data_IF_281289122975
#
_entry.id   IF_281289122975
#
_cell.length_a   1.000
_cell.length_b   1.000
_cell.length_c   1.000
_cell.angle_alpha   90.00
_cell.angle_beta   90.00
_cell.angle_gamma   90.00
#
_symmetry.space_group_name_H-M   'P 1'
#
loop_
_entity.id
_entity.type
_entity.pdbx_description
1 polymer ?
#
# COMPACT_ATOMS: atom_id res chain seq x y z
N UNK A 1 16.47 -11.64 -2.39
CA UNK A 1 16.90 -11.47 -4.11
C UNK A 1 16.56 -9.94 -3.95
N UNK A 2 16.87 -9.20 -4.66
CA UNK A 2 15.95 -8.16 -5.14
C UNK A 2 15.75 -8.29 -6.64
N UNK A 3 14.84 -8.58 -7.03
CA UNK A 3 15.10 -9.07 -8.87
C UNK A 3 13.57 -8.14 -9.92
N UNK A 4 14.91 -6.80 -10.29
CA UNK A 4 13.65 -5.48 -11.25
C UNK A 4 12.70 -6.25 -11.97
N UNK A 5 13.03 -6.88 -12.87
CA UNK A 5 12.38 -7.78 -13.77
C UNK A 5 11.43 -9.08 -13.03
N UNK A 6 11.15 -8.96 -12.27
CA UNK A 6 9.93 -10.21 -11.59
C UNK A 6 8.63 -9.51 -12.12
N UNK A 7 7.62 -10.83 -12.50
CA UNK A 7 5.84 -10.36 -12.33
C UNK A 7 5.38 -11.48 -11.54
N UNK A 8 4.08 -10.86 -11.17
CA UNK A 8 3.45 -11.95 -10.66
C UNK A 8 2.38 -12.45 -11.38
N UNK A 9 1.71 -13.93 -10.94
CA UNK A 9 0.74 -14.47 -11.55
C UNK A 9 -0.37 -13.57 -12.10
N UNK A 10 -0.34 -12.86 -11.31
CA UNK A 10 -1.95 -11.62 -11.51
C UNK A 10 -1.61 -10.59 -12.72
N UNK A 11 -0.17 -10.39 -13.28
CA UNK A 11 0.72 -9.61 -13.74
C UNK A 11 1.81 -8.32 -13.31
N UNK A 12 1.11 -8.34 -11.66
CA UNK A 12 1.83 -7.08 -11.10
C UNK A 12 3.69 -6.91 -11.63
N UNK A 13 3.84 -6.10 -11.75
CA UNK A 13 5.60 -5.94 -12.15
C UNK A 13 6.60 -5.26 -11.26
N UNK A 14 7.86 -5.57 -11.19
CA UNK A 14 9.01 -4.92 -10.95
C UNK A 14 9.21 -5.04 -8.90
N UNK A 15 10.00 -4.59 -8.69
CA UNK A 15 10.30 -4.25 -7.28
C UNK A 15 9.01 -3.76 -6.52
N UNK A 16 7.67 -2.70 -6.82
CA UNK A 16 7.07 -2.06 -6.31
C UNK A 16 5.43 -3.07 -6.49
N UNK A 17 6.06 -4.35 -7.36
CA UNK A 17 4.86 -5.25 -8.27
C UNK A 17 3.14 -4.26 -7.94
N UNK A 18 3.72 -3.09 -8.82
CA UNK A 18 2.60 -2.36 -9.89
C UNK A 18 1.95 -2.52 -10.39
N UNK A 19 0.56 -3.03 -10.95
CA UNK A 19 -0.14 -3.62 -11.77
C UNK A 19 -0.15 -2.80 -13.08
N UNK A 20 0.13 -2.76 -14.41
CA UNK A 20 0.18 -2.28 -15.34
C UNK A 20 -0.63 -0.82 -15.50
N UNK A 21 -2.29 -1.62 -15.59
CA UNK A 21 -3.28 -0.03 -15.55
C UNK A 21 -2.87 0.82 -14.46
N UNK A 22 -2.63 0.45 -13.21
CA UNK A 22 -2.46 1.43 -11.80
C UNK A 22 -1.21 2.38 -12.29
N UNK A 23 -0.12 1.30 -12.77
CA UNK A 23 1.10 2.24 -13.26
C UNK A 23 0.63 3.62 -14.74
N UNK A 24 -0.11 3.14 -15.44
CA UNK A 24 -0.59 4.04 -16.49
C UNK A 24 -1.38 5.35 -16.16
N UNK A 25 -2.45 4.46 -14.70
CA UNK A 25 -3.00 5.69 -14.48
C UNK A 25 -1.94 7.04 -13.70
N UNK A 26 -1.43 5.99 -12.97
CA UNK A 26 -0.27 7.14 -12.11
C UNK A 26 0.47 7.71 -13.18
N UNK A 27 1.25 7.37 -14.21
CA UNK A 27 2.22 7.75 -14.75
C UNK A 27 1.17 9.18 -15.82
N UNK A 28 0.05 9.01 -16.29
CA UNK A 28 -0.68 10.41 -16.72
C UNK A 28 -0.79 11.53 -15.51
N UNK A 29 -1.08 10.95 -13.76
CA UNK A 29 -1.50 11.61 -12.97
C UNK A 29 -0.32 12.81 -12.64
N UNK A 30 1.10 11.82 -12.93
CA UNK A 30 2.35 12.61 -13.03
C UNK A 30 2.75 13.61 -13.80
N UNK A 31 1.73 13.73 -14.98
CA UNK A 31 2.63 14.44 -16.36
C UNK A 31 4.03 13.42 -17.05
N UNK A 32 3.72 12.33 -16.65
CA UNK A 32 5.21 11.19 -17.38
C UNK A 32 4.02 10.88 -18.48
N UNK A 33 4.55 11.89 -19.97
CA UNK A 33 3.86 11.78 -21.28
C UNK A 33 4.61 10.42 -22.28
N UNK A 34 5.87 10.35 -21.89
CA UNK A 34 6.64 9.05 -22.38
C UNK A 34 7.01 7.80 -21.88
N UNK A 35 5.71 7.10 -20.74
CA UNK A 35 5.32 6.24 -19.91
C UNK A 35 4.87 4.74 -21.50
N UNK A 36 5.99 3.77 -21.05
CA UNK A 36 5.36 2.39 -22.00
C UNK A 36 5.37 1.92 -20.92
N UNK A 37 4.61 0.52 -21.13
CA UNK A 37 4.42 -0.58 -20.30
C UNK A 37 5.57 -1.61 -19.83
N UNK A 38 6.59 -1.46 -20.78
CA UNK A 38 7.84 -2.02 -20.86
C UNK A 38 9.08 -1.56 -19.81
N UNK A 39 8.39 -0.14 -19.65
CA UNK A 39 9.28 0.45 -18.49
C UNK A 39 9.13 0.17 -16.63
N UNK A 40 8.06 -0.26 -16.93
CA UNK A 40 7.77 -1.05 -15.49
C UNK A 40 8.54 -2.15 -14.82
N UNK A 41 9.71 -2.67 -15.59
CA UNK A 41 10.88 -3.16 -15.50
C UNK A 41 11.76 -3.03 -14.93
N UNK A 42 11.96 -1.35 -15.67
CA UNK A 42 13.11 -0.57 -14.98
C UNK A 42 12.58 0.18 -13.36
N UNK A 43 14.03 -0.27 -12.93
CA UNK A 43 14.32 0.46 -10.79
C UNK A 43 13.45 1.37 -11.26
N UNK A 44 14.37 2.23 -11.36
CA UNK A 44 13.82 4.08 -11.29
C UNK A 44 11.99 4.35 -11.68
N UNK A 45 11.92 3.94 -12.35
CA UNK A 45 9.78 4.00 -12.63
C UNK A 45 9.48 3.57 -11.85
N UNK A 46 9.80 2.21 -12.03
CA UNK A 46 8.89 1.65 -11.14
C UNK A 46 9.21 1.77 -9.68
N UNK A 47 9.92 2.33 -9.38
CA UNK A 47 9.94 3.53 -7.63
C UNK A 47 9.24 4.56 -7.76
N UNK A 48 9.28 5.33 -8.90
CA UNK A 48 8.56 6.42 -8.72
C UNK A 48 6.84 6.45 -8.90
N UNK A 49 6.75 5.38 -9.63
CA UNK A 49 4.97 4.90 -9.80
C UNK A 49 4.24 4.01 -8.81
N UNK A 50 4.99 3.59 -8.32
CA UNK A 50 5.06 2.48 -7.23
C UNK A 50 5.05 3.48 -5.83
N UNK A 51 5.80 4.04 -5.45
CA UNK A 51 5.92 5.14 -4.42
C UNK A 51 4.69 6.04 -3.95
N UNK A 52 4.53 6.93 -5.28
CA UNK A 52 3.39 8.13 -5.89
C UNK A 52 2.25 7.20 -5.35
N UNK A 53 1.77 6.24 -5.96
CA UNK A 53 0.87 5.32 -5.58
C UNK A 53 0.30 5.02 -4.13
N UNK A 54 2.02 4.34 -3.46
CA UNK A 54 1.42 4.53 -2.18
C UNK A 54 1.16 5.89 -1.48
N UNK A 55 1.77 6.52 -1.73
CA UNK A 55 1.89 7.81 -1.40
C UNK A 55 0.40 8.24 -0.91
N UNK A 56 -0.22 8.34 -2.60
CA UNK A 56 -1.88 8.81 -2.81
C UNK A 56 -2.59 7.91 -2.00
N UNK A 57 -2.39 6.39 -1.99
CA UNK A 57 -3.15 5.89 -1.00
C UNK A 57 -2.97 5.71 0.56
N UNK A 58 -1.91 6.45 1.10
CA UNK A 58 -1.90 6.73 2.58
C UNK A 58 -2.06 8.27 3.06
N UNK A 59 -2.59 9.14 2.04
CA UNK A 59 -3.58 10.22 1.91
C UNK A 59 -5.00 10.06 1.65
N UNK A 60 -5.83 9.14 0.98
CA UNK A 60 -6.58 8.44 0.67
C UNK A 60 -7.55 7.83 1.84
N UNK A 61 -6.34 6.99 2.55
CA UNK A 61 -6.54 6.28 3.97
C UNK A 61 -6.56 7.07 5.25
N UNK A 62 -6.22 8.42 5.47
CA UNK A 62 -6.39 9.32 6.49
C UNK A 62 -4.61 9.41 7.00
N UNK A 63 -3.87 9.04 6.32
CA UNK A 63 -2.78 8.34 7.12
C UNK A 63 -2.29 7.11 7.97
N UNK A 64 -3.25 6.55 7.79
CA UNK A 64 -3.35 5.14 8.27
C UNK A 64 -2.25 4.19 7.03
N UNK A 65 -1.16 3.63 7.95
CA UNK A 65 -0.33 2.93 7.20
C UNK A 65 -0.88 1.56 7.21
N UNK A 66 -1.82 0.89 7.96
CA UNK A 66 -2.35 -0.55 7.31
C UNK A 66 -3.33 -0.31 6.18
N UNK A 67 -3.98 0.61 6.53
CA UNK A 67 -5.24 1.04 5.76
C UNK A 67 -4.36 1.33 4.30
N UNK A 68 -3.61 1.55 4.04
CA UNK A 68 -2.63 2.13 2.80
C UNK A 68 -2.14 0.80 2.58
N UNK A 69 -1.17 0.38 3.18
CA UNK A 69 -0.56 -1.23 2.77
C UNK A 69 -1.64 -1.81 2.51
N UNK A 70 -2.91 -2.23 3.08
CA UNK A 70 -4.02 -3.00 2.58
C UNK A 70 -4.36 -2.71 1.46
N UNK A 71 -4.71 -1.38 0.93
CA UNK A 71 -5.40 -0.62 -0.12
C UNK A 71 -4.50 -1.07 -1.77
N UNK A 72 -2.94 -0.81 -1.42
CA UNK A 72 -1.88 -1.33 -2.17
C UNK A 72 -1.97 -2.86 -2.91
N UNK A 73 -2.28 -3.70 -2.13
CA UNK A 73 -2.34 -4.84 -2.36
C UNK A 73 -3.86 -5.49 -3.00
N UNK A 74 -5.07 -5.15 -1.74
CA UNK A 74 -5.67 -5.73 -2.41
C UNK A 74 -7.32 -4.49 -3.33
N UNK A 75 -6.63 -3.27 -3.68
CA UNK A 75 -7.52 -2.06 -4.19
C UNK A 75 -7.91 -1.65 -2.67
N UNK A 76 -8.21 -0.06 -3.15
CA UNK A 76 -8.81 0.84 -2.10
C UNK A 76 -10.22 0.58 -1.92
N UNK A 77 -10.69 0.12 -3.15
CA UNK A 77 -12.33 -0.17 -2.55
C UNK A 77 -12.29 -1.00 -1.89
N UNK A 78 -11.39 -2.56 -1.77
CA UNK A 78 -11.85 -3.18 -0.24
C UNK A 78 -11.27 -2.61 0.55
N UNK A 79 -10.28 -2.27 0.96
CA UNK A 79 -9.56 -1.62 2.23
C UNK A 79 -10.44 -0.44 2.43
N UNK A 80 -11.54 0.15 2.00
CA UNK A 80 -12.65 1.13 2.42
C UNK A 80 -14.01 0.16 3.20
N UNK A 81 -14.08 -1.34 1.84
CA UNK A 81 -15.16 -1.97 2.68
C UNK A 81 -14.56 -2.71 4.06
N UNK A 82 -13.64 -2.90 4.38
CA UNK A 82 -13.03 -3.62 5.80
C UNK A 82 -13.20 -2.37 6.73
N UNK A 83 -13.08 -1.01 6.48
CA UNK A 83 -12.75 -0.06 7.26
C UNK A 83 -14.22 0.39 7.56
N UNK A 84 -15.12 0.10 6.50
CA UNK A 84 -16.63 0.74 6.83
C UNK A 84 -17.21 -0.53 7.63
N UNK A 85 -16.59 -1.50 8.16
CA UNK A 85 -17.43 -2.61 8.70
C UNK A 85 -16.69 -2.47 9.90
N UNK A 86 -15.96 -1.77 10.29
CA UNK A 86 -15.17 -1.04 11.77
C UNK A 86 -16.31 -0.32 12.60
N UNK A 87 -17.05 -1.14 13.56
CA UNK A 87 -18.01 -0.58 14.25
C UNK A 87 -16.98 0.52 15.72
N UNK A 88 -16.46 0.51 15.93
CA UNK A 88 -15.74 1.21 17.07
C UNK A 88 -14.20 1.41 16.37
N UNK A 89 -13.62 2.35 16.97
CA UNK A 89 -11.99 2.59 16.95
C UNK A 89 -11.27 1.20 17.71
N UNK A 90 -10.70 0.96 17.02
CA UNK A 90 -9.82 -0.56 16.96
C UNK A 90 -8.36 -0.27 16.70
N UNK A 91 -7.60 -0.96 17.46
CA UNK A 91 -6.12 -1.10 17.27
C UNK A 91 -5.42 -1.55 15.70
N UNK A 92 -4.67 -0.83 15.42
CA UNK A 92 -4.42 -1.15 13.92
C UNK A 92 -3.73 -2.68 13.89
N UNK A 93 -3.13 -3.21 14.83
CA UNK A 93 -3.17 -4.94 14.95
C UNK A 93 -4.16 -5.70 14.70
N UNK A 94 -5.33 -4.97 15.69
CA UNK A 94 -6.38 -6.03 15.44
C UNK A 94 -6.99 -5.80 14.39
N UNK A 95 -7.05 -4.71 13.51
CA UNK A 95 -7.69 -4.67 12.41
C UNK A 95 -7.10 -5.31 11.89
N UNK A 96 -5.68 -5.55 11.42
CA UNK A 96 -5.09 -6.54 10.53
C UNK A 96 -5.91 -8.06 10.70
N UNK A 97 -5.95 -8.52 11.79
CA UNK A 97 -6.80 -9.99 12.00
C UNK A 97 -7.98 -9.96 11.24
N UNK A 98 -8.68 -8.29 11.09
CA UNK A 98 -10.23 -8.71 11.13
C UNK A 98 -9.97 -8.46 8.89
N UNK A 99 -8.87 -8.69 8.38
CA UNK A 99 -8.98 -8.48 6.98
C UNK A 99 -8.98 -10.26 6.42
N UNK A 100 -10.11 -10.13 5.71
CA UNK A 100 -10.71 -11.50 5.38
C UNK A 100 -9.71 -12.22 4.22
N UNK A 101 -9.17 -11.17 3.35
CA UNK A 101 -7.80 -11.72 2.42
C UNK A 101 -6.54 -12.50 3.09
N UNK A 102 -6.71 -13.86 3.72
CA UNK A 102 -5.54 -14.68 4.25
C UNK A 102 -4.63 -13.69 3.63
N UNK A 103 -4.29 -13.34 1.91
CA UNK A 103 -2.90 -13.10 1.44
C UNK A 103 -2.34 -11.49 1.91
N UNK A 104 -3.73 -11.06 1.83
CA UNK A 104 -3.48 -9.68 2.47
C UNK A 104 -3.01 -9.15 3.76
N UNK A 105 -3.97 -9.78 4.76
CA UNK A 105 -3.31 -10.01 5.54
C UNK A 105 -1.81 -10.53 6.23
N UNK A 106 -1.69 -11.06 5.51
CA UNK A 106 0.02 -11.49 5.57
C UNK A 106 1.03 -10.85 5.53
N UNK A 107 0.36 -10.26 3.88
CA UNK A 107 1.44 -8.91 3.00
C UNK A 107 1.13 -7.78 4.20
N UNK A 108 0.15 -7.17 4.37
CA UNK A 108 0.42 -6.55 5.87
C UNK A 108 1.19 -6.40 6.60
N UNK A 109 1.05 -7.55 7.34
CA UNK A 109 1.64 -8.44 8.72
C UNK A 109 3.28 -7.54 8.41
N UNK A 110 3.90 -8.51 7.21
CA UNK A 110 5.25 -8.49 6.58
C UNK A 110 5.97 -7.38 6.12
N UNK A 111 4.93 -6.33 5.28
CA UNK A 111 5.23 -4.97 4.61
C UNK A 111 5.36 -3.85 6.59
N UNK A 112 4.79 -4.45 6.96
CA UNK A 112 4.72 -3.34 8.51
C UNK A 112 5.97 -4.19 9.51
N UNK A 113 5.95 -4.81 9.49
CA UNK A 113 7.23 -5.71 10.33
C UNK A 113 8.37 -5.27 9.63
N UNK A 114 8.98 -5.57 8.25
CA UNK A 114 10.05 -4.87 7.60
C UNK A 114 9.98 -3.60 8.02
N UNK A 115 8.82 -2.55 8.02
CA UNK A 115 9.28 -1.21 8.21
C UNK A 115 9.09 -0.94 9.24
N UNK A 116 9.38 -1.55 10.39
CA UNK A 116 9.61 -1.51 11.05
C UNK A 116 11.11 -1.92 11.78
N UNK A 117 11.62 -2.94 11.34
CA UNK A 117 12.86 -3.01 11.41
C UNK A 117 14.03 -2.49 10.63
N UNK A 118 13.56 -2.19 9.23
CA UNK A 118 14.17 -0.97 8.77
C UNK A 118 14.49 0.34 9.41
N UNK A 119 13.36 0.77 10.22
CA UNK A 119 13.22 2.14 10.74
C UNK A 119 14.25 2.37 12.02
N UNK A 120 14.07 0.64 13.09
CA UNK A 120 14.81 0.44 14.10
C UNK A 120 16.45 0.23 13.30
N UNK A 121 16.87 -0.13 12.16
CA UNK A 121 18.03 -0.29 11.90
C UNK A 121 18.48 1.34 11.56
N UNK A 122 18.14 2.17 11.02
CA UNK A 122 17.86 3.52 10.39
C UNK A 122 17.89 4.61 11.88
N UNK A 123 17.50 4.40 13.17
CA UNK A 123 17.67 4.97 14.29
C UNK A 123 16.56 5.95 14.02
N UNK A 124 15.12 5.29 13.10
CA UNK A 124 13.98 6.74 12.40
C UNK A 124 13.08 6.40 13.80
N UNK A 125 13.42 5.28 14.26
CA UNK A 125 12.14 5.12 15.70
C UNK A 125 12.93 4.82 16.33
N UNK A 126 12.14 5.42 17.97
CA UNK A 126 12.80 5.39 19.15
C UNK A 126 11.59 3.93 20.03
N UNK A 127 11.16 3.22 19.34
CA UNK A 127 10.68 1.79 20.13
C UNK A 127 9.51 1.97 19.68
N UNK A 128 8.64 2.97 19.77
CA UNK A 128 7.30 2.82 19.91
C UNK A 128 6.13 2.68 17.98
N UNK A 129 6.78 1.51 18.07
CA UNK A 129 6.42 1.49 16.16
C UNK A 129 4.41 1.01 16.78
N UNK A 130 3.66 0.72 18.07
CA UNK A 130 2.55 0.48 17.90
C UNK A 130 1.68 1.96 17.47
N UNK A 131 2.32 2.75 18.50
CA UNK A 131 1.64 4.24 18.62
C UNK A 131 1.97 4.34 17.23
N UNK A 132 3.25 4.46 16.12
CA UNK A 132 3.36 4.92 14.82
C UNK A 132 1.86 4.36 14.08
N UNK A 133 1.66 3.06 14.16
CA UNK A 133 0.66 2.26 13.21
C UNK A 133 -0.71 2.94 13.60
N UNK A 134 -1.39 3.39 15.12
CA UNK A 134 -2.16 3.99 15.48
C UNK A 134 -3.16 3.29 15.47
N UNK A 135 -4.60 4.03 15.58
CA UNK A 135 -5.82 3.11 15.38
C UNK A 135 -6.69 3.24 14.06
N UNK A 136 -7.73 2.55 13.80
CA UNK A 136 -8.69 2.25 12.62
C UNK A 136 -9.74 3.07 13.20
N UNK A 137 -9.94 4.25 12.62
CA UNK A 137 -11.30 4.83 13.05
C UNK A 137 -12.52 4.39 11.89
N UNK A 138 -13.99 3.94 12.61
CA UNK A 138 -14.75 3.79 11.27
C UNK A 138 -14.84 5.14 10.04
N UNK A 139 -14.83 4.25 9.25
CA UNK A 139 -14.96 4.90 7.96
C UNK A 139 -16.09 5.98 7.23
N UNK A 140 -15.84 7.46 6.84
CA UNK A 140 -17.01 7.29 6.15
C UNK A 140 -16.42 7.30 4.89
N UNK A 141 -17.85 6.31 4.07
CA UNK A 141 -17.01 5.77 2.48
C UNK A 141 -17.58 7.34 1.57
N UNK A 142 -15.96 7.99 1.28
CA UNK A 142 -16.17 8.98 0.38
C UNK A 142 -15.04 7.66 -0.88
N UNK A 143 -15.71 7.97 -1.52
CA UNK A 143 -15.16 7.20 -2.96
C UNK A 143 -14.15 8.16 -3.71
N UNK A 144 -13.03 7.95 -3.67
CA UNK A 144 -12.21 8.76 -4.82
C UNK A 144 -11.61 7.86 -5.85
N UNK A 145 -11.83 8.60 -7.01
CA UNK A 145 -12.17 7.27 -8.03
C UNK A 145 -10.58 7.12 -8.39
N UNK A 146 -9.82 5.88 -6.85
CA UNK A 146 -8.39 5.16 -7.57
C UNK A 146 -9.00 4.24 -8.46
N UNK A 147 -7.59 3.82 -8.93
CA UNK A 147 -7.89 2.61 -10.05
C UNK A 147 -7.64 1.32 -8.77
#
# INVERSE_FOLDING_TARGET
>A
RFIPAVSSAVGARGLMQIMPATAQWMARHLGIDSFEQKSLTELEMNLVLGTAYLRMLYLDMEESYVLATAAYNAGPNRARIWRAAVRNSMEAAAFIETIPYFETREYVKNVLANMHTYAMLTGELDGRFAKLLGRVEPGRSKAADLP
#
